data_IF_497337820980
#
_entry.id   IF_497337820980
#
_cell.length_a   1.000
_cell.length_b   1.000
_cell.length_c   1.000
_cell.angle_alpha   90.00
_cell.angle_beta   90.00
_cell.angle_gamma   90.00
#
_symmetry.space_group_name_H-M   'P 1'
#
loop_
_entity.id
_entity.type
_entity.pdbx_description
1 polymer ?
#
# COMPACT_ATOMS: atom_id res chain seq x y z
N UNK A 1 -78.05 24.46 -4.12
CA UNK A 1 -77.20 23.70 -3.36
C UNK A 1 -76.25 23.16 -3.37
N UNK A 2 -75.79 22.55 -4.88
CA UNK A 2 -75.13 21.65 -4.98
C UNK A 2 -73.67 22.43 -4.97
N UNK A 3 -73.70 23.18 -5.28
CA UNK A 3 -71.83 24.27 -5.40
C UNK A 3 -71.21 24.68 -3.94
N UNK A 4 -72.10 24.92 -2.99
CA UNK A 4 -72.04 25.18 -1.82
C UNK A 4 -71.05 23.46 -1.07
N UNK A 5 -72.35 22.40 -1.40
CA UNK A 5 -71.48 21.61 -0.95
C UNK A 5 -70.01 20.86 -1.34
N UNK A 6 -70.01 21.24 -2.34
CA UNK A 6 -68.43 20.42 -3.67
C UNK A 6 -67.61 21.98 -3.46
N UNK A 7 -67.92 22.97 -2.56
CA UNK A 7 -66.63 24.14 -2.19
C UNK A 7 -66.42 23.52 -1.11
N UNK A 8 -67.27 23.03 0.08
CA UNK A 8 -67.02 22.41 1.44
C UNK A 8 -66.08 21.47 1.23
N UNK A 9 -66.13 20.23 0.09
CA UNK A 9 -65.94 19.22 0.21
C UNK A 9 -64.16 19.40 -0.34
N UNK A 10 -64.15 20.31 -1.54
CA UNK A 10 -62.67 21.00 -1.64
C UNK A 10 -61.63 21.59 -0.50
N UNK A 11 -62.60 21.97 0.47
CA UNK A 11 -61.94 22.44 1.28
C UNK A 11 -61.50 21.50 2.22
N UNK A 12 -62.07 20.40 2.47
CA UNK A 12 -61.87 19.01 3.49
C UNK A 12 -60.99 18.36 3.20
N UNK A 13 -60.85 18.44 1.67
CA UNK A 13 -59.87 17.73 1.35
C UNK A 13 -58.33 18.07 0.70
N UNK A 14 -58.35 19.76 0.89
CA UNK A 14 -57.46 20.24 0.66
C UNK A 14 -56.93 20.62 2.63
N UNK A 15 -57.75 20.27 3.63
CA UNK A 15 -57.05 20.37 4.88
C UNK A 15 -56.81 18.91 5.25
N UNK A 16 -57.43 17.90 4.65
CA UNK A 16 -56.71 16.44 4.66
C UNK A 16 -55.17 16.20 4.08
N UNK A 17 -54.92 17.14 3.23
CA UNK A 17 -53.79 17.32 2.47
C UNK A 17 -52.97 18.11 2.79
N UNK A 18 -53.28 19.10 3.39
CA UNK A 18 -52.41 20.05 4.53
C UNK A 18 -51.59 19.26 5.82
N UNK A 19 -52.56 18.43 6.43
CA UNK A 19 -52.26 17.79 7.49
C UNK A 19 -51.54 16.85 6.86
N UNK A 20 -51.46 15.59 5.89
CA UNK A 20 -50.38 15.19 5.94
C UNK A 20 -49.52 15.57 5.08
N UNK A 21 -48.93 16.59 4.89
CA UNK A 21 -48.10 17.21 4.45
C UNK A 21 -47.24 17.44 6.01
N UNK A 22 -47.83 18.49 6.63
CA UNK A 22 -47.61 19.02 7.60
C UNK A 22 -47.10 17.55 8.79
N UNK A 23 -47.60 16.59 9.02
CA UNK A 23 -47.20 15.68 9.64
C UNK A 23 -46.01 14.74 8.77
N UNK A 24 -45.66 14.52 7.40
CA UNK A 24 -44.99 14.01 7.34
C UNK A 24 -43.38 14.86 6.90
N UNK A 25 -43.52 16.78 7.06
CA UNK A 25 -42.51 17.11 7.44
C UNK A 25 -42.25 17.38 8.56
N UNK A 26 -43.01 16.82 9.57
CA UNK A 26 -42.61 17.05 11.38
C UNK A 26 -42.26 15.32 11.42
N UNK A 27 -42.59 14.29 10.61
CA UNK A 27 -41.71 13.24 10.89
C UNK A 27 -40.40 13.09 10.06
N UNK A 28 -40.16 14.00 9.46
CA UNK A 28 -38.57 14.21 8.36
C UNK A 28 -38.21 15.35 9.32
N UNK A 29 -38.60 16.29 10.04
CA UNK A 29 -37.85 17.25 11.38
C UNK A 29 -37.07 16.08 12.46
N UNK A 30 -38.65 15.55 13.08
CA UNK A 30 -38.19 14.16 14.24
C UNK A 30 -36.89 13.38 13.64
N UNK A 31 -36.87 12.57 12.27
CA UNK A 31 -35.74 11.41 11.70
C UNK A 31 -34.35 12.24 12.00
N UNK A 32 -34.11 13.86 11.55
CA UNK A 32 -33.11 14.50 11.21
C UNK A 32 -32.80 14.84 13.04
N UNK A 33 -33.89 15.04 14.21
CA UNK A 33 -33.74 15.32 15.58
C UNK A 33 -32.90 14.35 15.91
N UNK A 34 -33.53 13.07 15.66
CA UNK A 34 -33.11 11.67 16.39
C UNK A 34 -31.66 11.38 15.87
N UNK A 35 -31.70 11.55 14.24
CA UNK A 35 -29.71 11.45 13.94
C UNK A 35 -29.28 12.42 14.73
N UNK A 36 -29.58 13.78 14.96
CA UNK A 36 -28.55 14.48 15.95
C UNK A 36 -28.37 13.97 17.23
N UNK A 37 -29.28 13.63 17.47
CA UNK A 37 -29.41 13.31 19.51
C UNK A 37 -28.25 11.66 19.19
N UNK A 38 -28.58 11.39 18.44
CA UNK A 38 -27.23 10.07 18.75
C UNK A 38 -25.77 10.49 17.71
N UNK A 39 -25.67 11.89 18.08
CA UNK A 39 -24.22 12.57 17.51
C UNK A 39 -23.75 13.13 18.99
N UNK A 40 -24.75 13.04 20.23
CA UNK A 40 -23.93 13.61 21.71
C UNK A 40 -22.98 12.51 22.56
N UNK A 41 -22.50 11.55 22.20
CA UNK A 41 -21.85 10.32 22.86
C UNK A 41 -20.78 9.79 21.67
N UNK A 42 -20.61 10.46 20.44
CA UNK A 42 -19.54 10.09 19.87
C UNK A 42 -18.31 10.88 20.12
N UNK A 43 -17.21 9.74 21.36
CA UNK A 43 -16.01 9.56 21.09
C UNK A 43 -15.15 9.56 20.17
N UNK A 44 -14.56 10.60 19.79
CA UNK A 44 -13.50 11.15 18.04
C UNK A 44 -12.36 10.28 18.12
N UNK A 45 -12.77 9.28 18.89
CA UNK A 45 -10.89 8.25 19.18
C UNK A 45 -11.12 7.34 17.60
N UNK A 46 -9.69 7.30 17.41
CA UNK A 46 -8.94 6.88 16.13
C UNK A 46 -10.20 5.63 15.83
N UNK A 47 -9.93 4.32 17.01
CA UNK A 47 -10.71 3.18 17.16
C UNK A 47 -12.37 3.49 16.92
N UNK A 48 -13.07 4.14 17.44
CA UNK A 48 -14.13 4.30 16.96
C UNK A 48 -14.63 5.06 15.77
N UNK A 49 -13.74 5.83 15.36
CA UNK A 49 -14.29 6.64 13.68
C UNK A 49 -14.01 5.50 12.89
N UNK A 50 -12.99 4.47 12.97
CA UNK A 50 -12.06 3.56 12.22
C UNK A 50 -13.09 2.20 12.60
N UNK A 51 -14.28 1.90 13.35
CA UNK A 51 -15.65 1.14 13.83
C UNK A 51 -16.46 1.26 13.03
N UNK A 52 -17.07 2.87 12.83
CA UNK A 52 -17.88 3.47 12.55
C UNK A 52 -17.47 3.46 10.74
N UNK A 53 -16.37 3.66 10.28
CA UNK A 53 -16.01 3.94 9.36
C UNK A 53 -16.55 2.41 8.29
N UNK A 54 -15.82 0.86 8.86
CA UNK A 54 -16.22 0.14 8.74
C UNK A 54 -17.79 -0.65 8.95
N UNK A 55 -18.70 -0.20 9.13
CA UNK A 55 -19.86 -0.30 9.69
C UNK A 55 -20.54 0.24 8.84
N UNK A 56 -20.03 1.76 8.08
CA UNK A 56 -20.98 2.17 7.23
C UNK A 56 -20.52 1.51 5.47
N UNK A 57 -19.17 1.36 5.33
CA UNK A 57 -18.75 0.57 3.77
C UNK A 57 -19.58 -0.76 4.06
N UNK A 58 -19.32 -1.29 5.10
CA UNK A 58 -20.20 -2.76 5.44
C UNK A 58 -21.91 -2.34 4.88
N UNK A 59 -22.45 -1.86 5.50
CA UNK A 59 -23.54 -1.17 5.34
C UNK A 59 -23.60 -1.01 3.40
N UNK A 60 -22.99 -0.22 2.58
CA UNK A 60 -22.81 0.31 1.40
C UNK A 60 -23.07 -1.37 0.37
N UNK A 61 -21.73 -2.25 1.19
CA UNK A 61 -21.83 -3.45 0.43
C UNK A 61 -22.87 -4.05 0.47
N UNK A 62 -23.28 -4.00 1.54
CA UNK A 62 -24.50 -5.50 1.81
C UNK A 62 -26.07 -5.07 1.88
N UNK A 63 -26.33 -3.71 1.88
CA UNK A 63 -27.24 -3.03 1.08
C UNK A 63 -27.73 -4.39 0.49
N UNK A 64 -29.41 -4.20 0.65
CA UNK A 64 -30.70 -5.34 -0.36
C UNK A 64 -31.00 -4.09 -0.97
N UNK A 65 -30.72 -3.43 -1.95
CA UNK A 65 -31.41 -3.09 -3.04
C UNK A 65 -32.88 -2.98 -3.33
N UNK A 66 -33.06 -3.93 -3.79
CA UNK A 66 -34.64 -4.28 -3.92
C UNK A 66 -35.75 -4.41 -3.12
N UNK A 67 -35.82 -4.16 -1.64
CA UNK A 67 -36.28 -3.88 -0.90
C UNK A 67 -36.95 -2.83 -0.60
N UNK A 68 -36.33 -1.82 -0.88
CA UNK A 68 -36.29 -0.25 -0.75
C UNK A 68 -37.30 0.53 -1.05
N UNK A 69 -38.03 0.34 -2.64
CA UNK A 69 -38.86 0.69 -2.94
C UNK A 69 -38.37 1.73 -4.22
N UNK A 70 -37.17 1.82 -5.10
CA UNK A 70 -36.45 2.72 -5.20
C UNK A 70 -37.22 3.11 -6.66
N UNK A 71 -36.75 3.84 -7.29
CA UNK A 71 -36.65 4.02 -9.02
C UNK A 71 -36.26 3.82 -9.80
N UNK A 72 -36.09 3.00 -10.98
CA UNK A 72 -35.37 2.10 -11.80
C UNK A 72 -33.91 3.09 -11.76
N UNK A 73 -34.24 3.92 -12.01
CA UNK A 73 -32.54 4.91 -12.08
C UNK A 73 -31.62 5.46 -10.63
N UNK A 74 -32.49 5.37 -9.68
CA UNK A 74 -31.78 5.40 -8.23
C UNK A 74 -31.70 3.87 -8.16
N UNK A 75 -31.81 2.96 -8.55
CA UNK A 75 -31.76 1.91 -8.34
C UNK A 75 -30.08 1.35 -9.32
N UNK A 76 -30.64 1.72 -10.33
CA UNK A 76 -29.31 1.58 -10.92
C UNK A 76 -27.69 2.61 -10.79
N UNK A 77 -28.15 3.55 -10.03
CA UNK A 77 -27.17 4.22 -9.58
C UNK A 77 -26.58 3.64 -8.25
N UNK A 78 -27.20 3.33 -7.38
CA UNK A 78 -26.94 2.32 -6.46
C UNK A 78 -25.98 1.36 -6.41
N UNK A 79 -26.78 0.38 -7.17
CA UNK A 79 -26.09 -0.58 -7.65
C UNK A 79 -24.55 -0.75 -8.42
N UNK A 80 -24.62 0.86 -9.30
CA UNK A 80 -23.07 0.88 -9.70
C UNK A 80 -22.08 1.41 -8.45
N UNK A 81 -22.75 1.98 -7.60
CA UNK A 81 -21.73 2.45 -6.65
C UNK A 81 -21.33 1.29 -5.59
N UNK A 82 -22.50 0.24 -5.38
CA UNK A 82 -22.31 -0.66 -4.52
C UNK A 82 -20.98 -2.26 -5.42
N UNK A 83 -21.16 -1.66 -6.77
CA UNK A 83 -20.55 -2.70 -7.40
C UNK A 83 -18.91 -2.39 -7.54
N UNK A 84 -18.85 -0.62 -7.67
CA UNK A 84 -17.39 0.31 -7.78
C UNK A 84 -16.68 -0.33 -6.21
N UNK A 85 -17.64 -0.06 -5.53
CA UNK A 85 -16.74 0.06 -3.81
C UNK A 85 -16.23 -1.24 -3.60
N UNK A 86 -16.80 -2.15 -4.12
CA UNK A 86 -16.76 -3.65 -3.92
C UNK A 86 -15.68 -4.37 -4.71
N UNK A 87 -14.86 -3.58 -5.85
CA UNK A 87 -14.23 -3.43 -6.86
C UNK A 87 -12.80 -3.13 -6.27
N UNK A 88 -13.32 -1.43 -5.95
CA UNK A 88 -12.07 -0.47 -5.41
C UNK A 88 -11.23 -1.42 -3.68
N UNK A 89 -12.34 -1.58 -2.91
CA UNK A 89 -11.96 -3.00 -1.93
C UNK A 89 -11.16 -3.96 -2.26
N UNK A 90 -11.30 -4.49 -3.56
CA UNK A 90 -10.83 -5.76 -3.52
C UNK A 90 -9.54 -5.61 -4.59
N UNK A 91 -9.75 -4.64 -4.90
CA UNK A 91 -8.21 -3.41 -5.12
C UNK A 91 -6.86 -3.09 -5.00
N UNK A 92 -7.89 -2.46 -3.41
CA UNK A 92 -6.74 -1.96 -2.20
C UNK A 92 -6.03 -2.78 -1.47
N UNK A 93 -6.69 -4.20 -1.93
CA UNK A 93 -5.66 -5.56 -1.29
C UNK A 93 -5.03 -6.29 -2.56
N UNK A 94 -5.08 -5.69 -3.51
CA UNK A 94 -3.84 -6.10 -4.56
C UNK A 94 -2.96 -4.67 -4.92
N UNK A 95 -2.95 -3.71 -3.99
CA UNK A 95 -1.88 -2.42 -3.90
C UNK A 95 -2.47 -1.68 -5.06
N UNK A 96 -3.55 -1.40 -5.78
CA UNK A 96 -3.65 -0.86 -6.83
C UNK A 96 -3.90 0.50 -5.86
N UNK A 97 -3.28 1.74 -6.21
CA UNK A 97 -3.12 3.40 -5.88
C UNK A 97 -4.17 3.87 -6.36
N UNK A 98 -5.22 3.74 -7.70
CA UNK A 98 -6.18 4.70 -7.94
C UNK A 98 -6.95 3.95 -6.80
N UNK A 99 -7.83 2.67 -6.44
CA UNK A 99 -8.88 2.11 -5.68
C UNK A 99 -8.38 2.15 -4.62
N UNK A 100 -6.98 2.81 -3.95
CA UNK A 100 -6.61 2.97 -2.35
C UNK A 100 -7.38 4.90 -2.59
N UNK A 101 -6.82 5.25 -3.66
CA UNK A 101 -7.12 6.83 -3.44
C UNK A 101 -8.15 6.87 -3.43
N UNK A 102 -9.82 6.57 -4.21
CA UNK A 102 -11.27 6.29 -4.15
C UNK A 102 -11.45 6.03 -3.04
N UNK A 103 -11.01 5.12 -2.42
CA UNK A 103 -11.66 4.35 -1.23
C UNK A 103 -11.26 5.45 0.37
N UNK A 104 -10.06 6.22 0.43
CA UNK A 104 -9.59 7.49 1.37
C UNK A 104 -10.64 8.33 0.43
N UNK A 105 -10.80 9.00 -0.76
CA UNK A 105 -11.98 9.83 -0.86
C UNK A 105 -13.29 10.00 -0.17
N UNK A 106 -13.77 8.49 -0.28
CA UNK A 106 -15.32 7.92 0.61
C UNK A 106 -14.63 8.24 1.76
N UNK A 107 -14.04 7.59 2.74
CA UNK A 107 -13.03 7.40 3.65
C UNK A 107 -13.59 9.27 4.42
N UNK A 108 -13.10 10.02 4.04
CA UNK A 108 -13.06 10.80 4.48
C UNK A 108 -14.28 11.68 4.11
N UNK A 109 -14.91 11.53 3.05
CA UNK A 109 -16.39 12.07 2.77
C UNK A 109 -17.44 11.32 3.98
N UNK A 110 -17.37 10.22 4.43
CA UNK A 110 -17.31 10.13 6.18
C UNK A 110 -17.53 9.96 7.00
N UNK A 111 -16.27 10.35 7.40
CA UNK A 111 -15.76 11.35 8.17
C UNK A 111 -16.53 12.52 8.68
N UNK A 112 -15.77 13.65 7.03
CA UNK A 112 -16.30 14.39 7.03
C UNK A 112 -18.30 15.08 7.36
N UNK A 113 -18.67 14.54 6.52
CA UNK A 113 -20.28 15.04 6.42
C UNK A 113 -21.00 13.69 7.22
N UNK A 114 -20.58 12.47 7.62
CA UNK A 114 -22.02 11.62 8.50
C UNK A 114 -21.54 11.88 9.40
N UNK A 115 -19.73 11.38 9.93
CA UNK A 115 -19.33 11.63 11.08
C UNK A 115 -19.04 13.06 11.80
N UNK A 116 -18.90 13.63 11.20
CA UNK A 116 -19.07 15.60 12.11
C UNK A 116 -17.50 15.71 13.01
N UNK A 117 -16.34 14.85 11.81
CA UNK A 117 -15.37 15.92 12.33
C UNK A 117 -14.93 16.98 11.79
N UNK A 118 -14.31 17.51 12.71
CA UNK A 118 -14.51 18.75 12.61
C UNK A 118 -12.71 19.73 13.25
N UNK A 119 -12.79 20.81 13.24
CA UNK A 119 -11.04 21.22 13.19
C UNK A 119 -10.97 20.60 15.24
N UNK A 120 -11.99 21.12 15.99
CA UNK A 120 -12.27 21.35 16.86
C UNK A 120 -12.14 19.35 18.08
N UNK A 121 -12.33 18.92 17.38
CA UNK A 121 -12.76 17.54 17.72
C UNK A 121 -11.65 16.51 16.88
N UNK A 122 -11.36 16.80 16.16
CA UNK A 122 -9.85 16.02 15.31
C UNK A 122 -8.62 15.35 16.01
N UNK A 123 -8.44 16.05 16.36
CA UNK A 123 -7.52 15.74 18.04
C UNK A 123 -7.49 15.15 18.76
N UNK A 124 -8.90 14.99 18.96
CA UNK A 124 -8.87 13.17 19.81
C UNK A 124 -8.42 12.35 19.49
N UNK A 125 -8.38 12.31 17.64
CA UNK A 125 -7.69 11.04 17.45
C UNK A 125 -6.23 11.09 16.97
N UNK A 126 -5.72 11.83 17.09
CA UNK A 126 -4.05 12.35 16.60
C UNK A 126 -3.90 14.05 16.95
N UNK A 127 -3.38 14.21 18.65
CA UNK A 127 -2.96 15.31 19.14
C UNK A 127 -2.40 15.89 18.42
N UNK A 128 -2.90 16.27 17.17
CA UNK A 128 -2.20 17.40 16.86
C UNK A 128 -1.48 18.52 17.14
N UNK A 129 -2.57 19.31 17.95
CA UNK A 129 -2.41 20.23 18.75
C UNK A 129 -1.48 20.39 19.91
N UNK A 130 -1.02 19.19 20.29
CA UNK A 130 0.25 18.65 21.34
C UNK A 130 0.87 18.20 21.09
N UNK A 131 2.33 18.73 20.60
CA UNK A 131 3.40 17.90 19.31
C UNK A 131 3.83 16.88 20.17
N UNK A 132 4.20 16.96 21.60
CA UNK A 132 4.87 15.83 23.10
C UNK A 132 4.09 14.90 22.50
N UNK A 133 2.75 14.86 23.06
CA UNK A 133 2.40 13.97 22.45
C UNK A 133 1.98 12.67 21.06
N UNK A 134 2.52 13.14 20.62
CA UNK A 134 2.59 12.78 19.36
C UNK A 134 3.64 11.83 19.56
N UNK A 135 3.53 10.43 18.30
CA UNK A 135 4.25 8.95 18.58
C UNK A 135 5.00 9.40 17.65
N UNK A 136 6.19 8.53 17.57
CA UNK A 136 6.92 8.79 16.51
C UNK A 136 6.62 8.42 15.07
N UNK A 137 5.47 7.88 15.06
CA UNK A 137 4.62 7.08 13.95
C UNK A 137 3.92 8.56 13.26
N UNK A 138 3.14 8.71 14.58
CA UNK A 138 2.35 10.00 13.72
C UNK A 138 2.92 11.11 13.64
N UNK A 139 4.52 11.41 13.73
CA UNK A 139 5.09 12.36 13.10
C UNK A 139 5.79 11.83 12.20
N UNK A 140 6.28 10.86 12.00
CA UNK A 140 6.61 10.37 10.43
C UNK A 140 5.80 10.21 9.26
N UNK A 141 4.57 10.41 9.82
CA UNK A 141 3.03 10.10 8.72
C UNK A 141 2.72 11.62 9.00
N UNK A 142 2.83 12.50 9.63
CA UNK A 142 2.86 14.08 9.21
C UNK A 142 3.98 14.29 8.42
N UNK A 143 5.24 13.94 8.33
CA UNK A 143 6.67 14.72 7.46
C UNK A 143 6.21 14.07 6.34
N UNK A 144 5.86 12.97 6.59
CA UNK A 144 5.47 11.41 4.78
C UNK A 144 4.73 12.62 3.88
N UNK A 145 3.69 13.10 4.58
CA UNK A 145 2.27 13.31 4.25
C UNK A 145 2.70 14.95 3.83
N UNK A 146 3.24 15.94 4.33
CA UNK A 146 3.59 17.24 3.63
C UNK A 146 4.83 16.93 2.78
N UNK A 147 6.16 16.21 2.51
CA UNK A 147 6.62 15.98 1.38
C UNK A 147 6.24 15.81 0.79
N UNK A 148 4.79 14.39 0.61
CA UNK A 148 4.41 14.04 -0.91
C UNK A 148 3.16 14.90 -1.44
N UNK A 149 3.07 16.03 -0.31
CA UNK A 149 2.28 16.71 -1.22
C UNK A 149 3.06 17.69 -2.12
N UNK A 150 4.55 17.92 -2.12
CA UNK A 150 5.89 18.57 -2.86
C UNK A 150 6.25 17.33 -3.84
N UNK A 151 6.62 16.77 -3.44
CA UNK A 151 7.68 15.58 -3.92
C UNK A 151 6.64 14.11 -4.56
N UNK A 152 5.68 14.10 -4.19
CA UNK A 152 4.56 13.03 -4.67
C UNK A 152 5.55 11.33 -4.17
N UNK A 153 5.71 10.64 -4.98
CA UNK A 153 6.14 9.25 -4.65
C UNK A 153 7.84 9.17 -4.43
N UNK A 154 8.38 10.62 -4.48
CA UNK A 154 9.52 10.59 -3.99
C UNK A 154 10.15 11.60 -3.06
N UNK A 155 9.00 11.74 -2.03
CA UNK A 155 9.17 12.27 -0.53
C UNK A 155 9.99 11.15 0.10
N UNK A 156 9.94 10.39 0.00
CA UNK A 156 10.82 9.04 1.15
C UNK A 156 12.27 9.68 0.66
N UNK A 157 12.61 9.55 -0.08
CA UNK A 157 13.96 9.87 -0.65
C UNK A 157 14.10 10.90 -0.92
N UNK A 158 13.47 11.85 -0.97
CA UNK A 158 14.01 13.37 -0.57
C UNK A 158 14.17 13.80 0.87
N UNK A 159 13.68 13.26 2.02
CA UNK A 159 13.61 12.69 3.18
C UNK A 159 15.01 12.62 3.41
N UNK A 160 14.95 10.94 2.76
CA UNK A 160 16.48 10.16 3.33
C UNK A 160 18.21 11.27 2.62
N UNK A 161 17.48 12.07 1.82
CA UNK A 161 18.26 12.67 1.00
C UNK A 161 18.36 13.74 2.02
N UNK A 162 17.97 14.67 2.21
CA UNK A 162 18.08 16.05 2.72
C UNK A 162 18.90 16.01 4.23
N UNK A 163 17.81 14.91 5.16
CA UNK A 163 18.40 14.75 6.51
C UNK A 163 19.46 13.47 6.71
N UNK A 164 20.14 12.92 5.31
CA UNK A 164 21.55 12.15 5.39
C UNK A 164 21.01 11.08 6.01
N UNK A 165 19.90 10.15 5.93
CA UNK A 165 19.15 9.40 7.32
C UNK A 165 19.77 7.91 6.73
N UNK A 166 20.49 7.75 4.84
CA UNK A 166 20.96 6.26 4.49
C UNK A 166 22.80 6.23 4.57
N UNK A 167 22.46 6.30 5.93
CA UNK A 167 24.67 6.38 6.80
C UNK A 167 24.56 5.29 8.10
N UNK A 168 25.33 4.15 7.61
CA UNK A 168 26.02 3.12 8.51
C UNK A 168 26.15 4.35 10.35
N UNK A 169 25.41 3.61 11.52
CA UNK A 169 25.57 3.95 12.55
C UNK A 169 25.76 3.11 13.41
N UNK A 170 26.46 3.62 14.29
CA UNK A 170 26.90 2.40 15.70
C UNK A 170 25.46 2.83 16.53
N UNK A 171 24.53 1.69 16.66
CA UNK A 171 23.54 1.51 17.77
C UNK A 171 24.04 0.90 19.41
N UNK A 172 23.82 1.34 20.09
CA UNK A 172 23.94 0.85 21.49
C UNK A 172 23.43 -0.72 21.51
N UNK A 173 23.94 -1.69 21.64
CA UNK A 173 23.81 -3.31 21.34
C UNK A 173 23.69 -3.83 20.24
N UNK A 174 24.33 -3.30 19.50
CA UNK A 174 24.69 -4.11 18.04
C UNK A 174 26.10 -4.11 17.49
N UNK A 175 26.80 -5.42 17.72
CA UNK A 175 28.00 -5.36 17.29
C UNK A 175 28.71 -4.76 16.08
N UNK A 176 27.69 -4.44 14.72
CA UNK A 176 28.34 -4.19 13.52
C UNK A 176 27.50 -2.58 13.38
N UNK A 177 28.16 -1.76 12.64
CA UNK A 177 27.33 -0.71 12.25
C UNK A 177 26.25 -0.98 11.09
N UNK A 178 25.05 -0.46 11.41
CA UNK A 178 23.85 -1.17 10.54
C UNK A 178 23.22 0.20 9.65
N UNK A 179 22.60 0.21 8.79
CA UNK A 179 21.60 1.36 8.68
C UNK A 179 20.16 1.39 9.03
N UNK A 180 20.36 2.40 10.30
CA UNK A 180 18.99 2.42 10.63
C UNK A 180 18.21 3.82 10.93
N UNK A 181 17.20 4.51 10.82
CA UNK A 181 15.97 5.40 11.26
C UNK A 181 15.59 5.80 12.60
N UNK A 182 16.30 6.21 13.45
CA UNK A 182 15.92 6.38 14.73
C UNK A 182 14.51 7.03 15.25
N UNK A 183 14.16 6.63 16.60
CA UNK A 183 12.84 7.45 16.45
C UNK A 183 13.38 9.11 17.02
N UNK A 184 14.69 9.28 17.71
CA UNK A 184 15.39 10.95 17.62
C UNK A 184 15.29 11.76 16.39
N UNK A 185 15.75 10.39 15.42
CA UNK A 185 16.09 11.13 14.31
C UNK A 185 14.29 12.07 13.65
N UNK A 186 13.93 11.31 13.70
CA UNK A 186 12.06 11.63 13.29
C UNK A 186 12.03 12.63 13.66
N UNK A 187 12.01 12.62 15.38
CA UNK A 187 11.61 13.53 16.44
C UNK A 187 12.23 15.29 16.20
N UNK A 188 13.57 15.23 15.48
CA UNK A 188 14.52 16.01 15.44
C UNK A 188 13.68 16.53 14.12
N UNK A 189 13.67 16.09 13.01
CA UNK A 189 13.41 16.25 11.99
C UNK A 189 11.75 16.86 11.84
N UNK A 190 11.14 16.35 11.93
CA UNK A 190 9.90 16.92 12.58
C UNK A 190 9.57 18.90 13.69
N UNK A 191 10.43 18.63 14.55
CA UNK A 191 10.52 19.75 15.34
C UNK A 191 11.51 20.94 14.29
N UNK A 192 12.52 20.04 13.44
CA UNK A 192 13.05 21.16 12.21
C UNK A 192 12.20 22.03 11.29
N UNK A 193 11.46 20.83 11.08
CA UNK A 193 10.52 21.12 9.72
C UNK A 193 9.13 21.87 10.22
N UNK A 194 8.77 22.34 11.30
CA UNK A 194 7.49 22.95 12.21
C UNK A 194 6.21 22.86 11.45
N UNK A 195 6.09 22.26 10.59
CA UNK A 195 4.91 22.02 9.58
C UNK A 195 3.92 22.84 10.44
N UNK A 196 2.89 23.32 9.56
CA UNK A 196 1.72 23.91 9.88
C UNK A 196 0.11 23.23 9.20
N UNK A 197 -0.22 22.32 9.93
CA UNK A 197 -1.34 21.56 9.34
C UNK A 197 -2.44 22.43 9.42
N UNK A 198 -3.40 22.62 8.06
CA UNK A 198 -4.86 22.52 7.70
C UNK A 198 -5.57 21.87 8.32
N UNK A 199 -7.00 22.26 9.02
CA UNK A 199 -7.74 21.11 9.31
C UNK A 199 -7.97 19.85 8.15
N UNK A 200 -7.70 19.68 6.87
CA UNK A 200 -8.15 19.12 5.94
C UNK A 200 -6.94 18.58 5.63
N UNK A 201 -5.52 19.04 5.97
CA UNK A 201 -4.39 17.87 6.39
C UNK A 201 -4.33 16.92 7.37
N UNK A 202 -4.93 17.72 8.30
CA UNK A 202 -5.07 16.70 9.64
C UNK A 202 -5.55 15.12 9.49
N UNK A 203 -7.22 15.97 8.83
CA UNK A 203 -8.47 14.91 8.30
C UNK A 203 -7.83 13.70 7.38
N UNK A 204 -6.81 14.23 6.60
CA UNK A 204 -5.95 13.32 5.33
C UNK A 204 -5.34 12.55 6.49
N UNK A 205 -4.33 13.21 7.16
CA UNK A 205 -3.65 11.81 7.73
C UNK A 205 -4.38 10.79 9.16
N UNK A 206 -5.39 11.19 8.95
CA UNK A 206 -6.37 10.71 10.01
C UNK A 206 -6.94 9.51 9.14
N UNK A 207 -7.65 9.91 8.13
CA UNK A 207 -7.97 8.84 6.89
C UNK A 207 -6.90 8.35 6.25
N UNK A 208 -5.96 8.47 6.29
CA UNK A 208 -4.92 7.11 6.03
C UNK A 208 -4.48 6.39 7.10
N UNK A 209 -4.59 6.64 8.25
CA UNK A 209 -4.11 6.08 9.50
C UNK A 209 -5.48 5.33 9.60
N UNK A 210 -6.76 5.28 9.33
CA UNK A 210 -7.68 4.51 9.13
C UNK A 210 -7.68 3.70 8.17
N UNK A 211 -7.48 3.97 6.78
CA UNK A 211 -7.48 3.22 5.70
C UNK A 211 -6.28 1.95 6.10
N UNK A 212 -5.13 2.30 6.58
CA UNK A 212 -4.11 1.58 6.52
C UNK A 212 -4.19 0.41 7.56
N UNK A 213 -5.19 0.53 8.52
CA UNK A 213 -5.49 -0.23 9.75
C UNK A 213 -6.79 -0.98 8.77
N UNK A 214 -7.38 -0.61 8.05
CA UNK A 214 -8.93 -1.26 7.52
C UNK A 214 -8.82 -2.16 6.15
N UNK A 215 -8.00 -1.76 5.25
CA UNK A 215 -7.77 -2.34 3.91
C UNK A 215 -5.95 -2.47 3.57
N UNK A 216 -5.18 -1.47 3.88
CA UNK A 216 -3.83 -1.10 3.63
C UNK A 216 -3.35 -1.92 4.35
N UNK A 217 -1.80 -1.63 4.17
CA UNK A 217 -0.97 -2.30 4.93
C UNK A 217 -0.09 -2.00 6.03
N UNK A 218 -1.12 -1.67 7.13
CA UNK A 218 -0.59 -1.06 8.18
C UNK A 218 0.27 0.01 8.39
N UNK A 219 1.31 0.37 9.16
CA UNK A 219 2.48 1.28 9.26
C UNK A 219 3.43 1.24 7.64
N UNK A 220 2.95 0.44 7.23
CA UNK A 220 3.66 0.26 5.94
C UNK A 220 3.13 1.25 4.22
N UNK A 221 1.90 0.91 4.38
CA UNK A 221 0.98 1.20 3.52
C UNK A 221 1.55 2.43 2.62
N UNK A 222 2.04 3.82 2.96
CA UNK A 222 2.27 4.66 2.38
C UNK A 222 3.64 4.41 1.83
N UNK A 223 4.57 3.84 3.04
CA UNK A 223 6.06 3.41 2.22
C UNK A 223 6.07 2.57 0.96
N UNK A 224 5.11 1.49 0.96
CA UNK A 224 5.17 0.86 -0.23
C UNK A 224 4.84 1.29 -1.59
N UNK A 225 4.42 2.32 -1.18
CA UNK A 225 3.74 3.31 -2.33
C UNK A 225 5.04 4.03 -3.15
N UNK A 226 5.61 4.67 -2.15
CA UNK A 226 6.95 5.64 -2.41
C UNK A 226 8.03 4.51 -3.47
N UNK A 227 8.91 5.42 -4.13
CA UNK A 227 10.06 4.96 -4.96
C UNK A 227 11.17 4.95 -4.24
N UNK A 228 11.08 3.58 -4.12
CA UNK A 228 11.82 2.68 -3.25
C UNK A 228 11.92 1.28 -3.45
N UNK A 229 13.35 0.42 -3.56
CA UNK A 229 13.29 -0.50 -4.07
C UNK A 229 13.01 -1.47 -3.55
N UNK A 230 12.27 -2.07 -2.27
CA UNK A 230 11.92 -2.79 -2.00
C UNK A 230 11.25 -2.28 -0.16
N UNK A 231 10.57 -3.34 0.13
CA UNK A 231 10.12 -3.21 1.91
C UNK A 231 9.40 -4.30 2.00
N UNK A 232 10.21 -4.66 3.74
CA UNK A 232 9.78 -6.33 4.31
C UNK A 232 9.50 -5.52 5.75
N UNK A 233 8.95 -7.16 6.38
CA UNK A 233 8.46 -6.72 7.87
C UNK A 233 8.50 -8.52 8.48
N UNK A 234 8.85 -8.47 9.98
CA UNK A 234 8.79 -9.72 10.43
C UNK A 234 10.16 -10.39 10.16
N UNK A 235 11.24 -9.86 9.51
CA UNK A 235 11.99 -10.25 8.45
C UNK A 235 13.47 -10.56 9.82
N UNK A 236 12.98 -10.09 11.03
CA UNK A 236 13.97 -10.26 12.15
C UNK A 236 13.46 -9.73 13.72
N UNK A 237 13.88 -10.01 14.53
CA UNK A 237 13.10 -10.35 16.16
C UNK A 237 13.01 -11.60 16.35
N UNK A 238 12.63 -11.51 17.83
CA UNK A 238 11.76 -12.86 18.25
C UNK A 238 9.77 -12.98 18.39
N UNK A 239 9.97 -13.95 18.07
CA UNK A 239 7.91 -14.09 18.06
C UNK A 239 7.49 -13.92 19.91
N UNK A 240 6.78 -13.56 19.47
CA UNK A 240 5.79 -13.38 20.51
C UNK A 240 5.55 -14.33 21.57
N UNK A 241 5.09 -15.49 20.86
CA UNK A 241 5.21 -16.97 21.34
C UNK A 241 6.65 -17.00 22.74
N UNK A 242 7.46 -16.95 21.98
CA UNK A 242 8.66 -16.96 22.58
C UNK A 242 9.40 -16.18 24.15
N UNK A 243 8.92 -14.97 23.82
CA UNK A 243 8.76 -14.27 24.61
C UNK A 243 7.84 -14.32 26.03
N UNK A 244 6.87 -14.88 25.88
CA UNK A 244 6.21 -15.08 26.71
C UNK A 244 6.36 -16.57 27.22
N UNK A 245 7.19 -17.87 26.56
CA UNK A 245 8.06 -19.33 27.11
C UNK A 245 8.87 -18.49 27.99
N UNK A 246 9.72 -17.56 28.03
CA UNK A 246 10.49 -17.19 28.02
C UNK A 246 10.12 -15.90 29.63
N UNK A 247 9.56 -15.50 29.98
CA UNK A 247 8.71 -14.73 30.88
C UNK A 247 8.19 -15.82 32.17
N UNK A 248 7.96 -16.95 31.80
CA UNK A 248 7.58 -18.07 32.02
C UNK A 248 8.79 -18.79 33.02
N UNK A 249 10.20 -18.60 32.91
CA UNK A 249 11.49 -19.51 32.88
C UNK A 249 12.05 -18.36 33.79
N UNK A 250 12.40 -18.65 35.48
CA UNK A 250 13.53 -18.37 36.16
C UNK A 250 14.33 -18.28 36.36
N UNK A 251 15.12 -17.65 35.07
CA UNK A 251 16.55 -17.71 34.42
C UNK A 251 17.15 -15.94 34.59
N UNK A 252 18.20 -15.43 35.30
CA UNK A 252 18.62 -14.50 35.48
C UNK A 252 18.97 -14.25 33.95
N UNK A 253 19.30 -14.94 32.94
CA UNK A 253 19.74 -14.79 31.68
C UNK A 253 18.98 -14.17 30.75
N UNK A 254 17.51 -14.75 31.50
CA UNK A 254 16.13 -13.75 30.50
C UNK A 254 15.32 -12.58 31.27
N UNK A 255 15.96 -12.05 32.21
CA UNK A 255 16.16 -10.98 32.58
C UNK A 255 16.62 -10.23 32.52
N UNK A 256 17.90 -10.21 31.69
CA UNK A 256 18.85 -9.39 30.82
C UNK A 256 18.09 -9.37 29.53
N UNK A 257 17.73 -10.14 28.90
CA UNK A 257 17.22 -10.15 27.32
C UNK A 257 15.90 -9.19 27.63
N UNK A 258 14.79 -9.47 28.89
CA UNK A 258 13.79 -8.68 28.98
C UNK A 258 14.22 -6.65 29.31
N UNK A 259 15.61 -6.71 30.04
CA UNK A 259 15.90 -5.25 30.39
C UNK A 259 16.37 -4.85 28.94
N UNK A 260 17.11 -5.55 27.99
CA UNK A 260 17.68 -5.29 26.93
C UNK A 260 16.11 -5.17 26.09
N UNK A 261 16.11 -4.26 25.11
CA UNK A 261 14.98 -3.74 23.92
C UNK A 261 14.94 -4.86 23.24
N UNK A 262 14.73 -6.09 22.77
CA UNK A 262 15.31 -7.36 22.19
C UNK A 262 13.61 -6.94 21.06
N UNK A 263 14.50 -6.60 19.97
CA UNK A 263 13.41 -6.28 18.57
C UNK A 263 12.58 -7.76 18.03
N UNK A 264 11.40 -6.97 18.46
CA UNK A 264 10.18 -8.24 18.29
C UNK A 264 9.95 -8.66 16.68
N UNK A 265 9.40 -9.24 16.36
CA UNK A 265 9.26 -9.70 14.78
C UNK A 265 8.42 -8.26 14.27
N UNK A 266 7.05 -8.16 14.78
CA UNK A 266 6.03 -6.78 14.92
C UNK A 266 6.87 -5.47 14.56
N UNK A 267 7.96 -5.22 15.46
CA UNK A 267 9.01 -4.43 14.99
C UNK A 267 9.63 -4.35 13.96
N UNK A 268 9.94 -5.35 13.60
CA UNK A 268 10.82 -5.41 12.19
C UNK A 268 10.20 -4.76 10.81
N UNK A 269 10.57 -3.47 10.63
CA UNK A 269 10.02 -2.61 9.55
C UNK A 269 11.64 -2.92 8.34
N UNK A 270 11.56 -3.25 7.54
CA UNK A 270 12.90 -2.49 6.78
C UNK A 270 12.69 -2.28 5.27
N UNK A 271 12.95 -0.97 4.74
CA UNK A 271 13.29 -0.22 3.55
C UNK A 271 14.57 -0.82 2.71
N UNK A 272 14.45 -1.29 1.48
CA UNK A 272 15.72 -1.29 0.70
C UNK A 272 15.33 -0.15 -0.36
N UNK A 273 16.65 0.60 -0.44
CA UNK A 273 16.61 1.65 -0.81
C UNK A 273 18.38 2.33 -1.30
N UNK A 274 18.08 2.19 -2.48
CA UNK A 274 19.71 2.35 -3.47
C UNK A 274 20.49 1.45 -3.10
N UNK A 275 20.03 0.29 -2.90
CA UNK A 275 20.97 -1.15 -2.25
C UNK A 275 21.07 -1.27 -0.89
N UNK A 276 20.75 -0.29 -0.43
CA UNK A 276 21.20 -0.95 1.57
C UNK A 276 19.66 -0.87 1.66
N UNK A 277 19.82 -1.83 2.97
CA UNK A 277 18.64 -1.91 3.46
C UNK A 277 18.77 -1.67 4.69
N UNK A 278 17.89 -0.19 5.31
CA UNK A 278 17.28 0.81 6.33
C UNK A 278 16.30 0.11 7.03
N UNK A 279 16.56 0.11 8.52
CA UNK A 279 15.30 -0.22 9.05
C UNK A 279 14.63 1.08 9.74
N UNK A 280 13.81 0.64 10.00
CA UNK A 280 12.98 1.44 10.40
C UNK A 280 12.61 1.82 11.96
N UNK A 281 13.51 1.77 12.79
CA UNK A 281 13.02 1.57 14.49
C UNK A 281 12.16 2.10 15.00
N UNK A 282 11.30 3.24 14.55
CA UNK A 282 10.19 3.80 14.95
C UNK A 282 8.91 3.29 14.58
N UNK A 283 8.92 2.24 13.82
CA UNK A 283 7.71 1.84 12.93
C UNK A 283 7.62 0.13 13.45
N UNK A 284 6.29 0.23 13.28
CA UNK A 284 5.86 -1.35 14.27
C UNK A 284 4.36 -1.51 13.80
N UNK A 285 4.14 -2.62 13.20
CA UNK A 285 2.57 -3.22 13.12
C UNK A 285 1.83 -3.09 14.43
N UNK A 286 2.41 -3.08 15.71
CA UNK A 286 1.69 -2.59 17.06
C UNK A 286 1.12 -4.31 17.35
N UNK A 287 1.14 -5.40 16.68
CA UNK A 287 0.25 -6.38 16.89
C UNK A 287 1.24 -7.89 15.88
N UNK A 288 1.39 -8.91 16.63
CA UNK A 288 1.73 -9.75 15.19
C UNK A 288 0.40 -10.55 15.05
N UNK A 289 -1.23 -9.93 15.47
CA UNK A 289 -2.24 -10.35 14.29
C UNK A 289 -2.43 -9.29 12.92
N UNK A 290 -1.74 -8.33 13.05
CA UNK A 290 -1.50 -7.02 12.61
C UNK A 290 -0.51 -7.70 10.99
N UNK A 291 0.58 -7.98 11.50
CA UNK A 291 1.68 -8.85 10.72
C UNK A 291 1.01 -9.67 10.01
N UNK A 292 0.57 -10.57 10.54
CA UNK A 292 -0.36 -11.83 9.85
C UNK A 292 -1.28 -11.12 9.01
N UNK A 293 -2.39 -9.98 9.58
CA UNK A 293 -2.84 -9.74 8.35
C UNK A 293 -2.67 -8.99 7.30
N UNK A 294 -1.74 -7.68 7.32
CA UNK A 294 -0.32 -7.59 6.32
C UNK A 294 -0.26 -8.91 5.18
N UNK A 295 0.58 -9.63 5.70
CA UNK A 295 1.07 -11.07 5.43
C UNK A 295 0.14 -11.68 4.51
N UNK A 296 -0.68 -11.94 4.97
CA UNK A 296 -2.09 -12.98 4.42
C UNK A 296 -2.62 -11.94 3.50
N UNK A 297 -2.59 -10.48 2.94
CA UNK A 297 -3.36 -10.04 1.92
C UNK A 297 -2.54 -9.84 0.79
N UNK A 298 -1.02 -9.10 1.66
CA UNK A 298 -0.16 -8.32 0.09
C UNK A 298 0.29 -9.13 -1.05
N UNK A 299 0.10 -10.60 -0.63
CA UNK A 299 0.26 -11.76 -1.83
C UNK A 299 -0.95 -11.99 -2.52
N UNK A 300 -2.63 -11.78 -2.50
CA UNK A 300 -4.29 -11.92 -2.82
C UNK A 300 -3.72 -11.46 -4.67
N UNK A 301 -2.77 -10.78 -5.20
CA UNK A 301 -3.06 -10.35 -6.71
C UNK A 301 -2.91 -11.94 -7.66
N UNK A 302 -3.66 -11.82 -8.77
CA UNK A 302 -4.13 -12.72 -9.66
C UNK A 302 -3.91 -14.16 -9.41
N UNK A 303 -3.26 -14.67 -8.91
CA UNK A 303 -3.27 -15.89 -8.85
C UNK A 303 -2.13 -16.70 -7.29
N UNK A 304 -3.18 -16.31 -6.43
CA UNK A 304 -2.36 -16.25 -4.74
C UNK A 304 -2.21 -17.59 -4.36
N UNK A 305 -2.78 -18.90 -4.86
CA UNK A 305 -2.92 -20.18 -4.00
C UNK A 305 -3.14 -19.84 -2.82
N UNK A 306 -2.84 -21.22 -2.08
CA UNK A 306 -3.32 -21.29 -0.64
C UNK A 306 -1.87 -21.36 0.36
N UNK A 307 -2.33 -20.31 0.85
CA UNK A 307 -0.55 -20.02 2.00
C UNK A 307 -1.23 -20.95 3.11
N UNK A 308 -0.66 -22.39 3.69
CA UNK A 308 -1.28 -23.19 4.43
C UNK A 308 -0.46 -23.78 5.39
N UNK A 309 0.03 -25.07 6.55
CA UNK A 309 0.91 -25.29 6.65
C UNK A 309 2.12 -26.39 6.60
N UNK A 310 1.25 -27.33 5.17
CA UNK A 310 1.92 -27.59 3.96
C UNK A 310 2.44 -27.06 3.02
N UNK A 311 2.45 -25.65 3.27
CA UNK A 311 2.90 -25.02 2.10
C UNK A 311 2.88 -23.54 2.49
N UNK A 312 4.15 -23.42 3.16
CA UNK A 312 4.75 -22.05 4.40
C UNK A 312 4.60 -21.08 3.81
N UNK A 313 5.32 -21.30 2.47
CA UNK A 313 5.70 -19.59 1.68
C UNK A 313 5.16 -19.71 0.46
N UNK A 314 4.94 -18.51 0.01
CA UNK A 314 4.29 -17.75 -1.64
C UNK A 314 4.76 -17.28 -1.98
N UNK A 315 4.95 -16.91 -3.36
CA UNK A 315 5.65 -16.19 -4.32
C UNK A 315 4.77 -15.93 -5.10
N UNK A 316 4.74 -14.24 -4.90
CA UNK A 316 3.74 -13.64 -6.12
C UNK A 316 3.49 -12.76 -6.33
N UNK A 317 2.60 -11.80 -6.97
CA UNK A 317 2.85 -10.84 -7.54
C UNK A 317 2.34 -9.19 -7.20
N UNK A 318 2.11 -8.20 -7.41
CA UNK A 318 1.15 -7.58 -6.41
C UNK A 318 0.87 -6.44 -7.93
N UNK A 319 -0.52 -5.89 -8.24
CA UNK A 319 -1.02 -5.43 -9.31
C UNK A 319 -0.01 -4.22 -9.59
N UNK A 320 0.77 -3.81 -9.23
CA UNK A 320 1.76 -2.87 -9.79
C UNK A 320 3.17 -3.95 -10.67
N UNK A 321 3.24 -4.44 -10.06
CA UNK A 321 4.01 -5.64 -10.76
C UNK A 321 5.50 -5.77 -9.86
N UNK A 322 4.96 -5.62 -8.61
CA UNK A 322 6.28 -5.54 -7.39
C UNK A 322 6.04 -7.42 -7.22
N UNK A 323 7.33 -7.92 -7.03
CA UNK A 323 7.28 -9.38 -6.08
C UNK A 323 6.72 -9.45 -4.76
N UNK A 324 6.50 -10.17 -4.35
CA UNK A 324 6.47 -10.65 -3.05
C UNK A 324 6.82 -11.92 -2.59
N UNK A 325 7.02 -11.80 -1.41
CA UNK A 325 7.50 -13.37 -1.02
C UNK A 325 6.43 -13.28 0.51
N UNK A 326 5.45 -14.44 0.61
CA UNK A 326 5.53 -13.89 2.39
C UNK A 326 5.79 -15.93 2.49
N UNK A 327 6.21 -15.60 4.15
CA UNK A 327 6.48 -16.77 4.83
C UNK A 327 5.65 -16.97 6.24
N UNK A 328 4.99 -17.75 6.41
CA UNK A 328 4.35 -17.99 7.55
C UNK A 328 5.45 -18.83 9.05
N UNK A 329 5.12 -18.75 10.12
CA UNK A 329 5.70 -20.04 11.02
C UNK A 329 4.58 -21.24 10.58
N UNK A 330 5.97 -22.20 10.07
CA UNK A 330 6.07 -23.51 9.40
C UNK A 330 7.54 -23.67 9.08
N UNK A 331 7.86 -22.53 7.80
CA UNK A 331 8.62 -22.18 7.50
C UNK A 331 9.64 -21.22 7.84
N UNK A 332 9.36 -20.34 9.25
CA UNK A 332 10.01 -19.34 9.58
C UNK A 332 9.16 -19.01 11.16
N UNK A 333 10.20 -18.89 11.91
CA UNK A 333 9.26 -18.43 13.11
C UNK A 333 8.68 -17.44 13.88
N UNK A 334 8.63 -16.74 12.37
CA UNK A 334 7.12 -15.57 12.67
C UNK A 334 6.48 -15.45 11.31
N UNK A 335 5.80 -14.63 10.81
CA UNK A 335 5.26 -14.21 10.15
C UNK A 335 6.56 -13.27 9.35
N UNK A 336 6.31 -13.41 8.38
CA UNK A 336 7.49 -12.68 7.22
C UNK A 336 7.02 -12.41 5.80
N UNK A 337 7.09 -11.13 5.16
CA UNK A 337 7.26 -10.67 4.04
C UNK A 337 8.38 -9.56 3.60
N UNK A 338 8.45 -10.23 1.99
CA UNK A 338 9.57 -9.22 1.35
C UNK A 338 8.62 -8.65 -0.21
N UNK A 339 8.68 -7.20 -0.04
CA UNK A 339 8.08 -6.81 -1.18
C UNK A 339 9.48 -6.14 -1.87
N UNK A 340 9.38 -6.90 -3.60
CA UNK A 340 10.99 -6.36 -4.40
C UNK A 340 9.93 -5.23 -5.31
N UNK A 341 10.30 -4.03 -5.33
CA UNK A 341 9.66 -3.32 -6.66
C UNK A 341 10.57 -3.41 -7.43
N UNK A 342 9.67 -3.14 -8.63
CA UNK A 342 10.55 -2.80 -10.19
C UNK A 342 10.22 -1.96 -10.90
N UNK A 343 9.71 -1.13 -9.87
CA UNK A 343 9.67 0.58 -10.58
C UNK A 343 10.71 1.39 -10.43
N UNK A 344 11.83 1.04 -11.37
CA UNK A 344 12.91 1.79 -11.75
C UNK A 344 12.08 2.40 -13.22
N UNK A 345 12.07 3.72 -12.78
CA UNK A 345 12.26 4.51 -13.88
C UNK A 345 12.94 4.02 -14.87
N UNK A 346 12.82 4.12 -16.12
CA UNK A 346 13.03 3.63 -17.16
C UNK A 346 14.49 4.27 -17.89
N UNK A 347 15.41 4.45 -16.82
CA UNK A 347 16.93 5.02 -17.17
C UNK A 347 16.76 4.69 -18.92
N UNK A 348 17.43 5.67 -19.59
CA UNK A 348 17.93 5.80 -20.49
C UNK A 348 19.25 5.21 -20.76
N UNK A 349 19.52 4.54 -21.75
CA UNK A 349 21.19 4.26 -21.95
C UNK A 349 22.47 5.13 -21.48
N UNK A 350 22.16 6.16 -21.66
CA UNK A 350 23.26 7.64 -21.36
C UNK A 350 22.44 7.83 -19.65
N UNK A 351 22.13 7.55 -19.03
CA UNK A 351 22.11 7.42 -17.14
C UNK A 351 23.00 6.16 -17.11
N UNK A 352 22.36 4.92 -17.53
CA UNK A 352 23.03 3.92 -17.29
C UNK A 352 24.48 3.57 -17.24
N UNK A 353 24.71 3.71 -18.89
CA UNK A 353 26.02 3.76 -19.20
C UNK A 353 26.94 4.99 -18.56
N UNK A 354 28.00 5.10 -17.74
CA UNK A 354 28.21 6.24 -17.13
C UNK A 354 29.92 6.20 -16.85
N UNK A 355 30.81 5.88 -17.91
CA UNK A 355 32.28 6.30 -18.00
C UNK A 355 32.43 6.79 -19.13
N UNK A 356 33.88 7.75 -19.62
CA UNK A 356 34.35 8.76 -19.90
C UNK A 356 34.43 7.75 -21.50
N UNK A 357 33.76 8.87 -22.26
CA UNK A 357 33.42 7.95 -24.06
C UNK A 357 32.59 7.32 -24.45
N UNK A 358 31.21 6.81 -23.37
CA UNK A 358 30.48 6.50 -23.35
C UNK A 358 29.31 5.93 -24.62
N UNK A 359 29.80 7.16 -25.19
CA UNK A 359 29.04 7.39 -26.49
C UNK A 359 28.98 6.42 -27.91
N UNK A 360 30.29 5.89 -27.83
CA UNK A 360 30.71 4.75 -28.53
C UNK A 360 30.02 3.63 -28.41
N UNK A 361 30.26 3.38 -27.03
CA UNK A 361 29.12 2.35 -26.48
C UNK A 361 28.19 2.21 -26.71
N UNK A 362 27.12 3.12 -26.69
CA UNK A 362 25.93 3.30 -26.42
C UNK A 362 25.65 3.13 -28.07
N UNK A 363 26.10 3.60 -28.79
CA UNK A 363 25.93 3.71 -30.45
C UNK A 363 25.88 2.41 -31.03
N UNK A 364 27.19 1.71 -30.61
CA UNK A 364 27.64 0.26 -30.63
C UNK A 364 26.25 -0.70 -30.41
N UNK A 365 25.85 -0.48 -28.70
CA UNK A 365 24.57 -1.05 -28.68
C UNK A 365 23.82 -1.17 -29.08
N UNK A 366 23.21 -0.04 -29.72
CA UNK A 366 21.97 0.40 -30.74
C UNK A 366 22.26 0.17 -31.89
N UNK A 367 23.60 -0.19 -32.67
CA UNK A 367 23.78 -0.73 -34.06
C UNK A 367 23.44 -2.39 -33.80
N UNK A 368 24.47 -3.13 -32.27
CA UNK A 368 24.29 -4.75 -32.41
C UNK A 368 22.57 -4.72 -31.77
N UNK A 369 21.42 -3.95 -31.49
CA UNK A 369 20.45 -4.39 -31.27
C UNK A 369 19.60 -3.81 -32.64
N UNK A 370 19.49 -3.31 -33.56
CA UNK A 370 19.30 -3.05 -34.99
C UNK A 370 19.72 -3.73 -35.92
N UNK A 371 20.80 -4.26 -35.55
CA UNK A 371 21.30 -5.60 -36.62
C UNK A 371 20.63 -6.92 -36.45
N UNK A 372 19.92 -6.87 -34.96
CA UNK A 372 19.29 -8.15 -33.93
C UNK A 372 20.48 -9.03 -33.64
N UNK A 373 21.32 -8.83 -32.89
CA UNK A 373 22.51 -9.33 -32.74
C UNK A 373 22.36 -10.23 -31.64
N UNK A 374 22.88 -11.40 -30.90
CA UNK A 374 22.83 -11.75 -29.24
C UNK A 374 23.44 -10.96 -28.67
N UNK A 375 23.16 -10.36 -27.72
CA UNK A 375 23.98 -9.39 -26.77
C UNK A 375 23.77 -9.95 -24.98
N UNK A 376 25.02 -10.38 -24.18
CA UNK A 376 25.12 -11.08 -23.50
C UNK A 376 25.25 -10.03 -22.39
N UNK A 377 24.38 -9.60 -21.57
CA UNK A 377 24.95 -8.65 -19.99
C UNK A 377 24.92 -9.92 -18.59
N UNK A 378 25.78 -9.22 -18.30
CA UNK A 378 26.85 -10.30 -17.37
C UNK A 378 26.92 -9.19 -16.19
N UNK A 379 27.02 -9.32 -14.82
CA UNK A 379 27.37 -9.02 -14.08
C UNK A 379 26.95 -9.27 -12.46
N UNK A 380 27.80 -8.64 -11.52
CA UNK A 380 26.93 -9.61 -10.40
C UNK A 380 25.49 -9.12 -9.85
N UNK A 381 24.71 -9.74 -9.01
CA UNK A 381 23.81 -9.24 -8.14
C UNK A 381 23.33 -7.86 -7.60
N UNK A 382 22.70 -7.36 -8.15
CA UNK A 382 22.42 -5.82 -7.66
C UNK A 382 22.98 -4.71 -8.87
N UNK A 383 23.42 -5.19 -9.73
CA UNK A 383 24.10 -4.06 -10.74
C UNK A 383 23.10 -3.91 -11.58
N UNK A 384 21.61 -3.82 -11.57
CA UNK A 384 20.89 -3.21 -12.30
C UNK A 384 20.99 -3.23 -14.09
N UNK A 385 21.35 -4.78 -13.80
CA UNK A 385 21.14 -5.73 -15.35
C UNK A 385 20.08 -4.92 -16.05
N UNK A 386 19.22 -5.62 -15.73
CA UNK A 386 17.23 -5.57 -15.48
C UNK A 386 17.53 -4.26 -16.84
N UNK A 387 17.93 -2.51 -15.88
CA UNK A 387 17.65 -1.70 -16.56
C UNK A 387 18.10 -1.12 -17.65
N UNK A 388 19.58 -1.97 -18.22
CA UNK A 388 20.11 -2.14 -19.19
C UNK A 388 19.07 -2.52 -20.39
N UNK A 389 18.14 -3.65 -20.01
CA UNK A 389 17.45 -4.28 -21.37
C UNK A 389 16.10 -3.59 -21.31
N UNK A 390 15.45 -3.35 -20.23
CA UNK A 390 14.68 -2.17 -20.33
C UNK A 390 14.65 -0.81 -20.84
N UNK A 391 15.70 -0.45 -21.34
CA UNK A 391 15.96 1.32 -21.37
C UNK A 391 14.96 1.79 -22.31
N UNK A 392 14.27 2.81 -22.48
CA UNK A 392 13.55 3.45 -23.02
C UNK A 392 14.30 3.47 -24.76
N UNK A 393 15.28 3.50 -24.46
CA UNK A 393 16.09 3.49 -26.17
C UNK A 393 15.67 2.40 -27.12
N UNK A 394 16.02 1.14 -26.14
CA UNK A 394 15.90 -0.50 -26.45
C UNK A 394 13.66 -0.34 -27.35
N UNK A 395 12.70 0.68 -26.72
CA UNK A 395 11.34 0.09 -26.68
C UNK A 395 11.57 0.84 -28.23
N UNK A 396 12.47 1.83 -28.38
CA UNK A 396 11.85 2.83 -29.32
C UNK A 396 12.68 1.60 -30.84
N UNK A 397 13.83 1.23 -30.51
CA UNK A 397 14.39 0.78 -31.48
C UNK A 397 13.69 -0.64 -32.21
N UNK A 398 12.74 -1.50 -31.03
CA UNK A 398 11.84 -2.30 -31.24
C UNK A 398 10.46 -2.17 -31.93
N UNK A 399 10.33 -0.55 -31.60
CA UNK A 399 8.89 -0.22 -32.10
C UNK A 399 8.47 0.02 -33.74
N UNK A 400 9.98 0.09 -34.11
CA UNK A 400 10.22 0.56 -35.45
C UNK A 400 10.74 -0.80 -36.22
N UNK A 401 10.97 -2.01 -36.07
CA UNK A 401 11.11 -3.19 -36.54
C UNK A 401 9.92 -3.79 -36.97
N UNK A 402 9.97 -4.47 -38.18
CA UNK A 402 9.06 -5.40 -38.62
C UNK A 402 8.03 -6.35 -37.57
N UNK A 403 7.19 -6.54 -38.43
CA UNK A 403 5.71 -7.31 -36.81
C UNK A 403 6.09 -8.63 -36.50
N UNK A 404 7.06 -9.40 -37.07
CA UNK A 404 7.59 -10.59 -36.84
C UNK A 404 8.32 -10.39 -35.89
N UNK A 405 9.59 -9.51 -35.18
CA UNK A 405 10.07 -9.73 -34.17
C UNK A 405 8.95 -9.03 -32.77
N UNK A 406 8.28 -7.72 -33.16
CA UNK A 406 7.08 -7.53 -32.33
C UNK A 406 6.46 -8.56 -31.58
N UNK A 407 5.70 -9.54 -32.27
CA UNK A 407 5.05 -10.81 -31.86
C UNK A 407 5.99 -11.35 -30.18
N UNK A 408 6.99 -11.56 -30.74
CA UNK A 408 7.96 -12.91 -29.36
C UNK A 408 8.03 -11.43 -28.21
N UNK A 409 8.29 -10.57 -28.77
CA UNK A 409 8.46 -9.51 -27.28
C UNK A 409 7.69 -8.94 -26.86
N UNK A 410 6.52 -8.58 -27.30
CA UNK A 410 5.01 -8.54 -26.83
C UNK A 410 4.89 -9.64 -26.16
N UNK A 411 4.49 -10.89 -26.29
CA UNK A 411 4.18 -12.22 -25.61
C UNK A 411 5.23 -12.18 -24.48
N UNK A 412 6.27 -11.75 -24.30
CA UNK A 412 7.30 -11.93 -23.10
C UNK A 412 7.01 -10.53 -22.46
N UNK A 413 6.59 -9.41 -22.65
CA UNK A 413 6.26 -8.05 -22.09
C UNK A 413 5.43 -8.48 -21.30
N UNK A 414 4.46 -9.28 -21.75
CA UNK A 414 2.60 -9.67 -21.03
C UNK A 414 2.80 -10.94 -20.30
N UNK A 415 4.04 -11.66 -20.34
CA UNK A 415 3.90 -12.64 -19.38
C UNK A 415 5.48 -12.56 -18.05
N UNK A 416 6.11 -11.64 -17.88
CA UNK A 416 6.78 -11.66 -17.35
C UNK A 416 7.66 -12.95 -17.01
N UNK A 417 8.17 -12.98 -18.93
CA UNK A 417 8.80 -13.93 -18.97
C UNK A 417 10.29 -13.35 -18.63
N UNK A 418 11.00 -14.32 -17.91
CA UNK A 418 12.66 -14.25 -17.18
C UNK A 418 13.80 -13.89 -18.75
N UNK A 419 14.48 -13.37 -18.46
CA UNK A 419 15.59 -13.10 -20.29
C UNK A 419 15.68 -14.47 -20.39
N UNK A 420 16.27 -15.21 -19.97
CA UNK A 420 15.92 -16.80 -20.45
C UNK A 420 15.25 -17.39 -21.77
N UNK A 421 14.32 -16.80 -21.77
CA UNK A 421 13.14 -17.37 -22.48
C UNK A 421 13.12 -16.66 -23.58
N UNK A 422 13.82 -15.54 -24.01
CA UNK A 422 14.37 -14.29 -24.77
C UNK A 422 15.44 -15.01 -25.96
N UNK A 423 16.34 -15.73 -25.38
CA UNK A 423 17.41 -16.20 -25.44
C UNK A 423 16.95 -17.36 -26.06
N UNK A 424 15.88 -18.06 -25.58
CA UNK A 424 15.24 -19.55 -25.69
C UNK A 424 14.52 -19.47 -27.20
N UNK A 425 13.76 -18.65 -27.52
CA UNK A 425 12.77 -18.22 -28.62
C UNK A 425 13.78 -17.84 -29.56
N UNK A 426 14.86 -17.03 -29.84
CA UNK A 426 15.63 -16.74 -30.49
C UNK A 426 16.16 -18.13 -31.29
N UNK A 427 16.78 -19.25 -30.43
CA UNK A 427 17.66 -20.20 -31.12
C UNK A 427 17.18 -21.22 -30.94
N UNK A 428 15.79 -21.52 -30.82
CA UNK A 428 14.79 -22.73 -31.22
C UNK A 428 14.66 -23.26 -32.26
N UNK A 429 15.10 -22.56 -33.52
CA UNK A 429 15.21 -22.64 -34.75
C UNK A 429 16.35 -23.54 -35.40
N UNK A 430 17.63 -23.45 -34.36
CA UNK A 430 18.76 -24.70 -34.80
C UNK A 430 19.13 -25.87 -33.52
N UNK A 431 19.02 -26.26 -33.34
CA UNK A 431 19.15 -28.04 -33.24
C UNK A 431 20.14 -28.16 -31.82
N UNK A 432 21.20 -26.86 -31.68
CA UNK A 432 22.62 -27.64 -30.88
C UNK A 432 22.41 -27.68 -29.45
N UNK A 433 21.58 -26.33 -29.23
CA UNK A 433 21.56 -25.95 -27.85
C UNK A 433 20.55 -26.98 -26.95
N UNK A 434 19.85 -28.07 -27.67
CA UNK A 434 18.97 -28.96 -26.57
C UNK A 434 19.73 -30.50 -26.89
N UNK A 435 20.77 -30.53 -27.17
CA UNK A 435 21.45 -31.84 -27.28
C UNK A 435 22.74 -31.34 -26.36
N UNK A 436 23.05 -30.23 -25.76
CA UNK A 436 24.39 -29.79 -24.82
C UNK A 436 23.50 -29.79 -23.41
N UNK A 437 22.48 -29.67 -23.11
CA UNK A 437 22.18 -29.12 -21.53
C UNK A 437 21.21 -29.92 -21.35
N UNK A 438 20.72 -31.25 -21.58
CA UNK A 438 19.51 -32.06 -21.69
C UNK A 438 18.61 -31.54 -20.97
N UNK A 439 17.22 -32.65 -20.99
CA UNK A 439 15.82 -32.03 -20.85
C UNK A 439 15.74 -32.03 -19.29
N UNK A 440 16.17 -31.09 -18.50
CA UNK A 440 15.82 -30.98 -17.17
C UNK A 440 14.95 -29.37 -17.27
N UNK A 441 14.28 -29.63 -16.82
CA UNK A 441 13.27 -28.53 -16.45
C UNK A 441 13.01 -27.81 -15.15
N UNK A 442 13.88 -28.26 -13.89
CA UNK A 442 13.69 -28.25 -12.83
C UNK A 442 14.32 -27.53 -12.00
N UNK A 443 15.87 -27.03 -12.70
CA UNK A 443 17.00 -26.88 -11.59
C UNK A 443 17.51 -25.27 -12.00
N UNK A 444 16.94 -24.26 -12.99
CA UNK A 444 17.34 -22.76 -13.06
C UNK A 444 16.75 -21.73 -12.65
N UNK A 445 16.48 -22.02 -11.23
CA UNK A 445 15.94 -21.16 -10.46
C UNK A 445 16.72 -20.24 -9.50
N UNK A 446 18.41 -20.37 -9.95
CA UNK A 446 19.82 -19.27 -9.34
C UNK A 446 20.13 -19.20 -10.38
N UNK A 447 20.20 -17.43 -11.02
CA UNK A 447 21.05 -16.82 -10.93
C UNK A 447 20.49 -15.03 -11.49
#
# INVERSE_FOLDING_TARGET
MPAIFNAFMILVVLGIAAFIIMRNLKKKQDEKVEEQVQVDDKTYTLEKMTAFVKKRLDEITKINLYDIGLSEEELKRRKNKKYELKKALKGCTYGDVNDKKYVKELIYDILYKEYGVSEVNISSAIPFDVPSLLTSQDKFDIILYMYKQEFGYEAFAEIVKKYNLARLKYIQGESKPCYVITEDEINDIFEKENFVLAFQDKLSVVVQRIYQHYKGYSSIDELRDMNIDGISGGVSGLPESFLSQVAQSDSDYLTQIADHKVPRARDSIWVMFHGVSIRLAFLSFGTEAELKRVCQNIYKYNNPGQLSDTNGYKINEMKDGSRVVVVRPSMSETWAFFVRKFDVKRATLEQIVRFPGKEKTIDLLKYLVKGARIISLTGEQGCRKNNNAYGNDWKYIWNNEPSYYRNCIRASLKKNISYKKYFINAWNRNSIWTRMFGRSKENWWFC
#
